data_IF_170572575899
#
_entry.id   IF_170572575899
#
_cell.length_a   1.000
_cell.length_b   1.000
_cell.length_c   1.000
_cell.angle_alpha   90.00
_cell.angle_beta   90.00
_cell.angle_gamma   90.00
#
_symmetry.space_group_name_H-M   'P 1'
#
loop_
_entity.id
_entity.type
_entity.pdbx_description
1 polymer ?
#
# COMPACT_ATOMS: atom_id res chain seq x y z
N UNK A 1 67.36 17.11 -3.34
CA UNK A 1 65.78 16.82 -3.27
C UNK A 1 65.07 18.32 -2.61
N UNK A 2 64.69 18.80 -2.73
CA UNK A 2 63.63 20.46 -2.65
C UNK A 2 63.29 19.98 -1.06
N UNK A 3 63.63 20.18 -0.19
CA UNK A 3 63.17 20.22 1.20
C UNK A 3 61.50 21.56 0.98
N UNK A 4 60.94 21.38 0.02
CA UNK A 4 60.17 22.31 0.48
C UNK A 4 58.87 21.93 0.00
N UNK A 5 59.11 20.46 -0.56
CA UNK A 5 57.84 19.21 -0.92
C UNK A 5 57.03 19.14 0.67
N UNK A 6 57.97 19.12 1.64
CA UNK A 6 56.98 18.72 2.62
C UNK A 6 56.92 19.40 3.71
N UNK A 7 56.94 20.93 3.52
CA UNK A 7 56.53 21.97 4.17
C UNK A 7 54.94 21.31 5.65
N UNK A 8 55.12 22.11 6.78
CA UNK A 8 54.07 21.25 7.33
C UNK A 8 52.51 21.95 6.94
N UNK A 9 51.91 22.75 6.28
CA UNK A 9 51.46 23.38 5.49
C UNK A 9 50.95 22.46 4.38
N UNK A 10 51.79 22.06 4.33
CA UNK A 10 51.34 20.98 2.92
C UNK A 10 50.91 19.73 3.10
N UNK A 11 51.94 19.21 4.43
CA UNK A 11 51.59 18.09 4.72
C UNK A 11 49.76 17.98 5.41
N UNK A 12 49.53 19.17 6.25
CA UNK A 12 48.24 19.75 6.42
C UNK A 12 46.95 19.40 5.69
N UNK A 13 46.83 19.89 4.52
CA UNK A 13 46.81 19.72 3.06
C UNK A 13 46.33 18.88 2.47
N UNK A 14 47.82 17.61 2.83
CA UNK A 14 47.57 16.43 2.33
C UNK A 14 46.97 15.29 3.03
N UNK A 15 46.93 15.66 4.15
CA UNK A 15 45.99 15.10 5.23
C UNK A 15 44.39 15.36 5.30
N UNK A 16 43.90 16.68 5.11
CA UNK A 16 42.88 17.13 5.06
C UNK A 16 42.11 16.31 3.71
N UNK A 17 42.75 16.40 2.06
CA UNK A 17 42.61 16.05 1.23
C UNK A 17 42.15 14.14 1.15
N UNK A 18 43.20 13.87 1.85
CA UNK A 18 43.05 12.11 2.22
C UNK A 18 41.66 11.61 3.07
N UNK A 19 41.60 12.40 4.24
CA UNK A 19 40.30 12.24 4.79
C UNK A 19 38.87 12.67 4.11
N UNK A 20 38.99 13.67 3.03
CA UNK A 20 37.87 13.66 1.84
C UNK A 20 37.48 12.69 1.15
N UNK A 21 39.11 12.55 0.52
CA UNK A 21 38.66 11.38 -0.31
C UNK A 21 38.30 9.93 0.48
N UNK A 22 38.91 9.57 1.69
CA UNK A 22 38.20 8.43 2.12
C UNK A 22 36.77 8.24 2.60
N UNK A 23 36.01 9.55 3.05
CA UNK A 23 34.83 9.85 3.12
C UNK A 23 33.99 9.57 2.14
N UNK A 24 34.59 10.03 1.03
CA UNK A 24 33.77 9.79 -0.39
C UNK A 24 33.85 8.65 -0.91
N UNK A 25 35.05 7.53 -0.79
CA UNK A 25 34.74 6.53 -0.68
C UNK A 25 34.05 5.46 -0.22
N UNK A 26 33.88 5.74 1.01
CA UNK A 26 33.14 5.20 2.30
C UNK A 26 31.88 5.31 1.94
N UNK A 27 31.52 6.67 1.63
CA UNK A 27 30.14 6.71 1.23
C UNK A 27 29.81 6.30 -0.32
N UNK A 28 30.60 6.17 -1.24
CA UNK A 28 30.00 5.69 -2.55
C UNK A 28 30.34 4.04 -2.16
N UNK A 29 30.98 3.33 -1.26
CA UNK A 29 30.90 1.78 -0.87
C UNK A 29 29.34 1.42 -0.11
N UNK A 30 29.26 2.76 1.05
CA UNK A 30 27.90 2.49 1.42
C UNK A 30 26.98 2.84 0.44
N UNK A 31 26.59 3.69 -0.37
CA UNK A 31 25.88 3.48 -1.47
C UNK A 31 25.61 2.25 -2.85
N UNK A 32 26.74 1.63 -3.13
CA UNK A 32 26.68 0.88 -3.56
C UNK A 32 25.94 -0.72 -2.34
N UNK A 33 26.22 -1.05 -1.43
CA UNK A 33 26.16 -1.93 -1.03
C UNK A 33 24.38 -1.43 -0.55
N UNK A 34 24.00 0.07 -0.28
CA UNK A 34 22.73 -0.28 -0.26
C UNK A 34 21.94 -0.73 -1.58
N UNK A 35 22.63 0.27 -2.77
CA UNK A 35 22.22 -0.51 -4.17
C UNK A 35 21.73 -1.60 -4.14
N UNK A 36 22.50 -2.84 -4.15
CA UNK A 36 22.77 -4.32 -3.94
C UNK A 36 21.52 -4.83 -3.34
N UNK A 37 21.40 -4.12 -1.68
CA UNK A 37 20.31 -4.50 -0.68
C UNK A 37 18.84 -4.24 -1.58
N UNK A 38 18.62 -3.36 -1.75
CA UNK A 38 17.57 -2.82 -2.54
C UNK A 38 17.32 -4.15 -3.84
N UNK A 39 18.06 -3.97 -4.42
CA UNK A 39 18.09 -5.06 -5.65
C UNK A 39 17.69 -6.75 -5.16
N UNK A 40 18.44 -7.17 -3.60
CA UNK A 40 17.91 -8.58 -3.16
C UNK A 40 17.10 -8.63 -3.18
N UNK A 41 16.19 -7.42 -1.98
CA UNK A 41 15.26 -7.49 -1.47
C UNK A 41 14.02 -7.15 -2.65
N UNK A 42 14.30 -6.62 -3.62
CA UNK A 42 13.34 -6.15 -4.92
C UNK A 42 13.05 -8.23 -5.43
N UNK A 43 14.07 -8.21 -5.59
CA UNK A 43 14.07 -10.01 -5.76
C UNK A 43 13.27 -10.92 -5.22
N UNK A 44 13.70 -10.87 -3.71
CA UNK A 44 13.43 -11.61 -2.64
C UNK A 44 11.93 -11.07 -2.64
N UNK A 45 10.97 -10.01 -2.58
CA UNK A 45 10.21 -9.75 -2.54
C UNK A 45 9.14 -10.51 -4.04
N UNK A 46 9.76 -10.20 -5.55
CA UNK A 46 8.78 -10.78 -6.45
C UNK A 46 8.82 -12.31 -6.06
N UNK A 47 10.15 -13.10 -6.07
CA UNK A 47 9.75 -14.27 -5.96
C UNK A 47 8.94 -14.70 -4.57
N UNK A 48 8.64 -14.67 -3.25
CA UNK A 48 7.73 -14.40 -2.61
C UNK A 48 6.38 -13.98 -3.26
N UNK A 49 6.07 -13.53 -3.98
CA UNK A 49 4.96 -12.55 -4.12
C UNK A 49 4.48 -13.77 -5.49
N UNK A 50 5.24 -14.12 -6.30
CA UNK A 50 4.95 -15.48 -7.21
C UNK A 50 4.25 -16.77 -6.47
N UNK A 51 5.42 -16.77 -5.38
CA UNK A 51 5.11 -18.24 -4.45
C UNK A 51 3.72 -18.54 -4.37
N UNK A 52 3.17 -17.13 -3.67
CA UNK A 52 2.08 -16.59 -3.12
C UNK A 52 0.78 -16.48 -4.35
N UNK A 53 1.06 -16.73 -5.25
CA UNK A 53 0.20 -16.72 -6.20
C UNK A 53 0.13 -17.77 -6.73
N UNK A 54 1.53 -18.83 -6.67
CA UNK A 54 0.80 -20.26 -7.31
C UNK A 54 -0.31 -20.55 -6.48
N UNK A 55 0.07 -20.10 -5.42
CA UNK A 55 -0.89 -20.93 -4.26
C UNK A 55 -2.28 -20.61 -3.88
N UNK A 56 -2.46 -19.46 -4.47
CA UNK A 56 -3.87 -18.26 -4.87
C UNK A 56 -4.67 -18.38 -6.22
N UNK A 57 -4.53 -19.83 -7.12
CA UNK A 57 -5.37 -19.85 -8.17
C UNK A 57 -6.54 -19.57 -8.33
N UNK A 58 -7.76 -19.71 -9.23
CA UNK A 58 -8.78 -18.91 -9.41
C UNK A 58 -9.80 -20.62 -8.72
N UNK A 59 -8.67 -21.91 -9.00
CA UNK A 59 -9.03 -23.09 -7.84
C UNK A 59 -9.73 -22.96 -7.15
N UNK A 60 -9.61 -21.98 -6.37
CA UNK A 60 -10.27 -21.68 -5.01
C UNK A 60 -11.84 -21.86 -4.82
N UNK A 61 -12.33 -21.19 -5.95
CA UNK A 61 -13.77 -20.73 -5.98
C UNK A 61 -14.10 -21.71 -6.91
N UNK A 62 -15.22 -23.16 -5.86
CA UNK A 62 -15.44 -24.08 -6.16
C UNK A 62 -17.68 -23.74 -6.06
N UNK A 63 -17.24 -23.73 -7.31
CA UNK A 63 -19.20 -23.42 -7.29
C UNK A 63 -19.72 -23.69 -8.68
N UNK A 64 -20.75 -24.50 -9.25
CA UNK A 64 -21.17 -24.83 -10.07
C UNK A 64 -22.65 -24.29 -10.41
N UNK A 65 -23.21 -23.63 -9.90
CA UNK A 65 -24.46 -23.05 -9.77
C UNK A 65 -24.84 -21.64 -10.84
N UNK A 66 -25.80 -21.46 -11.47
CA UNK A 66 -26.06 -20.18 -12.24
C UNK A 66 -25.84 -19.11 -11.70
N UNK A 67 -25.69 -19.23 -9.97
CA UNK A 67 -25.85 -18.09 -9.46
C UNK A 67 -24.47 -17.52 -9.50
N UNK A 68 -23.84 -18.97 -9.18
CA UNK A 68 -22.01 -18.61 -9.28
C UNK A 68 -21.89 -17.94 -10.72
N UNK A 69 -22.09 -18.48 -11.71
CA UNK A 69 -22.01 -18.49 -12.63
C UNK A 69 -21.96 -16.77 -13.45
N UNK A 70 -23.56 -16.13 -13.10
CA UNK A 70 -23.29 -15.05 -12.92
C UNK A 70 -22.47 -14.07 -12.11
N UNK A 71 -22.22 -14.29 -11.04
CA UNK A 71 -21.11 -13.23 -10.01
C UNK A 71 -20.10 -13.97 -10.94
N UNK A 72 -19.42 -14.61 -11.82
CA UNK A 72 -18.12 -15.31 -12.62
C UNK A 72 -18.13 -13.92 -13.66
N UNK A 73 -19.29 -13.79 -14.71
CA UNK A 73 -19.35 -13.29 -15.72
C UNK A 73 -19.19 -11.58 -14.85
N UNK A 74 -19.97 -11.35 -14.26
CA UNK A 74 -19.59 -9.63 -13.58
C UNK A 74 -18.15 -8.90 -13.14
N UNK A 75 -17.82 -10.62 -12.54
CA UNK A 75 -15.96 -10.38 -12.53
C UNK A 75 -15.19 -9.73 -13.66
N UNK A 76 -15.05 -11.29 -14.55
CA UNK A 76 -14.66 -10.67 -15.66
C UNK A 76 -15.37 -9.72 -16.21
N UNK A 77 -16.16 -8.61 -16.70
CA UNK A 77 -16.76 -7.58 -17.11
C UNK A 77 -15.96 -6.18 -16.09
N UNK A 78 -16.04 -6.52 -14.80
CA UNK A 78 -15.47 -5.23 -14.05
C UNK A 78 -13.85 -5.36 -13.94
N UNK A 79 -13.46 -6.59 -14.31
CA UNK A 79 -11.63 -6.76 -13.90
C UNK A 79 -10.80 -5.56 -14.53
N UNK A 80 -11.39 -5.53 -15.82
CA UNK A 80 -10.65 -4.44 -17.14
C UNK A 80 -10.48 -3.38 -16.27
N UNK A 81 -11.65 -3.08 -15.89
CA UNK A 81 -12.21 -1.44 -15.55
C UNK A 81 -11.26 -1.25 -14.93
N UNK A 82 -10.73 0.42 -14.25
CA UNK A 82 -10.24 0.99 -13.22
C UNK A 82 -11.42 1.51 -12.30
N UNK A 83 -12.86 0.98 -12.02
CA UNK A 83 -14.14 2.08 -11.58
C UNK A 83 -13.48 0.78 -10.35
N UNK A 84 -14.54 1.72 -9.06
CA UNK A 84 -14.48 1.23 -7.54
C UNK A 84 -15.29 0.03 -7.75
N UNK A 85 -15.07 -1.26 -7.27
CA UNK A 85 -16.08 -2.18 -6.80
C UNK A 85 -16.70 -2.23 -5.75
N UNK A 86 -17.78 -2.29 -5.48
CA UNK A 86 -18.55 -2.91 -4.13
C UNK A 86 -19.07 -4.31 -3.94
N UNK A 87 -18.29 -5.48 -3.44
CA UNK A 87 -18.82 -6.81 -3.23
C UNK A 87 -20.21 -6.49 -1.59
N UNK A 88 -21.34 -6.93 -2.26
CA UNK A 88 -22.16 -7.45 -1.14
C UNK A 88 -22.71 -8.86 -1.23
N UNK A 89 -22.57 -8.96 0.06
CA UNK A 89 -23.01 -10.48 0.46
C UNK A 89 -22.37 -10.79 1.74
N UNK A 90 -23.41 -12.22 2.74
CA UNK A 90 -23.69 -12.53 4.02
C UNK A 90 -21.81 -12.61 4.69
N UNK A 91 -21.39 -12.61 5.64
CA UNK A 91 -20.14 -13.23 6.02
C UNK A 91 -20.11 -14.68 5.82
N UNK A 92 -18.98 -14.98 5.39
CA UNK A 92 -18.53 -16.39 5.15
C UNK A 92 -18.98 -16.71 3.63
N UNK A 93 -19.55 -15.71 2.66
CA UNK A 93 -20.18 -16.31 0.91
C UNK A 93 -18.64 -15.88 0.54
N UNK A 94 -17.51 -15.80 1.23
CA UNK A 94 -16.34 -15.95 -0.04
C UNK A 94 -15.86 -14.72 -0.97
N UNK A 95 -16.58 -13.27 -0.58
CA UNK A 95 -16.32 -11.84 -0.98
C UNK A 95 -14.54 -11.66 -0.91
N UNK A 96 -13.94 -12.26 -0.24
CA UNK A 96 -12.47 -11.73 -0.19
C UNK A 96 -11.85 -12.76 -1.96
N UNK A 97 -12.14 -14.15 -1.65
CA UNK A 97 -11.91 -14.83 -3.35
C UNK A 97 -12.40 -13.91 -4.25
N UNK A 98 -13.38 -13.15 -4.62
CA UNK A 98 -14.27 -12.39 -5.85
C UNK A 98 -13.35 -11.57 -5.67
N UNK A 99 -13.04 -10.52 -4.62
CA UNK A 99 -12.21 -9.55 -4.61
C UNK A 99 -10.47 -9.61 -5.47
N UNK A 100 -10.27 -10.89 -4.83
CA UNK A 100 -8.61 -11.62 -5.75
C UNK A 100 -9.47 -11.71 -6.94
N UNK A 101 -9.88 -12.48 -7.49
CA UNK A 101 -10.56 -12.91 -8.18
C UNK A 101 -10.79 -11.59 -9.72
N UNK A 102 -11.27 -10.41 -9.04
CA UNK A 102 -11.03 -9.05 -9.69
C UNK A 102 -9.72 -8.56 -9.93
N UNK A 103 -8.89 -8.40 -9.13
CA UNK A 103 -8.04 -7.81 -8.98
C UNK A 103 -6.83 -9.04 -9.99
N UNK A 104 -6.55 -10.56 -10.02
CA UNK A 104 -5.86 -11.24 -10.36
C UNK A 104 -6.06 -10.86 -12.23
N UNK A 105 -7.14 -10.82 -12.58
CA UNK A 105 -7.85 -10.05 -13.90
C UNK A 105 -7.60 -8.89 -14.34
N UNK A 106 -7.46 -8.27 -13.43
CA UNK A 106 -7.15 -7.13 -13.80
C UNK A 106 -5.50 -6.73 -14.74
N UNK A 107 -5.53 -5.27 -15.53
CA UNK A 107 -4.73 -4.92 -15.53
C UNK A 107 -3.58 -4.50 -14.34
N UNK A 108 -4.35 -4.45 -13.00
CA UNK A 108 -2.90 -4.53 -12.06
C UNK A 108 -2.48 -5.40 -11.08
N UNK A 109 -3.08 -6.54 -12.16
CA UNK A 109 -2.97 -8.33 -11.19
C UNK A 109 -1.41 -8.50 -11.34
N UNK A 110 -0.81 -8.02 -11.62
CA UNK A 110 1.08 -8.78 -11.58
C UNK A 110 1.68 -8.28 -10.63
N UNK A 111 1.12 -6.60 -9.81
CA UNK A 111 1.11 -6.63 -8.27
C UNK A 111 0.61 -7.19 -6.92
N UNK A 112 1.07 -6.73 -5.98
CA UNK A 112 0.32 -7.53 -4.86
C UNK A 112 -1.11 -6.47 -4.13
N UNK A 113 -2.13 -7.36 -4.32
CA UNK A 113 -3.73 -6.93 -3.65
C UNK A 113 -3.33 -6.53 -1.82
N UNK A 114 -3.29 -5.11 -1.55
CA UNK A 114 -3.06 -4.57 -0.32
C UNK A 114 -4.72 -4.57 0.14
N UNK A 115 -4.60 -5.91 1.65
CA UNK A 115 -5.94 -6.21 2.31
C UNK A 115 -6.01 -5.63 3.63
N UNK A 116 -7.04 -4.73 4.08
CA UNK A 116 -7.66 -4.27 4.90
C UNK A 116 -9.28 -4.83 5.36
N UNK A 117 -8.89 -5.30 7.18
CA UNK A 117 -10.25 -5.75 7.63
C UNK A 117 -10.44 -4.62 8.61
N UNK A 118 -11.66 -3.16 8.13
CA UNK A 118 -11.83 -2.87 8.91
C UNK A 118 -12.62 -2.43 10.43
N UNK A 119 -13.31 -3.88 10.09
CA UNK A 119 -14.12 -4.15 11.46
C UNK A 119 -12.83 -4.72 12.40
N UNK A 120 -11.57 -5.60 11.59
CA UNK A 120 -10.84 -6.03 12.99
C UNK A 120 -9.80 -4.58 13.38
N UNK A 121 -9.44 -3.67 13.06
CA UNK A 121 -8.45 -2.27 13.27
C UNK A 121 -9.82 -1.55 14.17
N UNK A 122 -9.32 -1.31 15.94
CA UNK A 122 -9.87 -0.34 16.72
C UNK A 122 -9.90 0.92 15.77
N UNK A 123 -11.23 1.66 15.77
CA UNK A 123 -11.36 2.73 15.38
C UNK A 123 -10.37 3.85 15.15
N UNK A 124 -10.02 4.39 16.29
CA UNK A 124 -8.83 5.19 17.24
C UNK A 124 -7.64 4.64 16.07
N UNK A 125 -7.08 3.63 15.31
CA UNK A 125 -6.18 3.22 14.87
C UNK A 125 -6.40 3.02 13.10
N UNK A 126 -7.60 2.71 13.20
CA UNK A 126 -8.09 2.37 11.17
C UNK A 126 -7.54 3.71 10.53
N UNK A 127 -7.57 4.66 10.85
CA UNK A 127 -7.52 6.17 10.25
C UNK A 127 -5.77 6.18 9.85
N UNK A 128 -5.18 6.22 10.73
CA UNK A 128 -3.52 5.65 11.11
C UNK A 128 -2.54 4.76 10.15
N UNK A 129 -4.19 3.23 10.15
CA UNK A 129 -3.35 2.03 9.24
C UNK A 129 -3.87 2.70 7.67
N UNK A 130 -4.84 3.25 7.64
CA UNK A 130 -5.75 3.89 6.31
C UNK A 130 -4.26 4.94 5.48
N UNK A 131 -3.95 5.72 5.96
CA UNK A 131 -3.90 6.97 5.70
C UNK A 131 -2.49 7.56 6.06
N UNK A 132 -2.15 6.42 6.82
CA UNK A 132 -0.43 6.72 7.61
C UNK A 132 0.04 8.00 8.46
N UNK A 133 0.76 8.23 9.21
CA UNK A 133 0.67 9.04 10.02
C UNK A 133 2.50 9.94 10.07
N UNK A 134 2.52 11.13 10.36
CA UNK A 134 3.79 11.51 10.78
C UNK A 134 4.35 11.18 12.18
N UNK A 135 5.75 11.42 12.28
CA UNK A 135 6.46 11.07 13.80
C UNK A 135 5.70 12.28 14.71
N UNK A 136 5.22 11.78 15.61
CA UNK A 136 4.15 13.07 16.73
C UNK A 136 3.01 13.73 16.50
N UNK A 137 2.07 12.68 15.44
CA UNK A 137 0.76 13.10 15.11
C UNK A 137 -0.18 12.98 16.30
N UNK A 138 -0.09 11.90 16.71
CA UNK A 138 -0.74 11.59 18.35
C UNK A 138 0.31 11.25 19.10
N UNK A 139 -0.63 10.65 20.68
CA UNK A 139 0.23 10.27 21.50
C UNK A 139 0.70 8.71 21.13
N UNK A 140 1.74 8.34 21.26
CA UNK A 140 2.43 6.93 20.54
C UNK A 140 3.13 7.10 19.63
N UNK A 141 2.76 7.82 18.34
CA UNK A 141 3.46 7.91 17.06
C UNK A 141 4.76 8.42 17.27
N UNK A 142 5.90 7.44 17.55
CA UNK A 142 6.83 7.33 17.61
C UNK A 142 7.63 7.26 16.62
N UNK A 143 7.48 6.63 15.16
CA UNK A 143 7.62 7.00 13.93
C UNK A 143 6.79 7.31 13.39
N UNK A 144 7.20 7.40 11.92
CA UNK A 144 6.12 8.12 11.01
C UNK A 144 6.24 6.12 10.34
N UNK A 145 4.65 6.20 9.59
CA UNK A 145 4.27 5.28 9.03
C UNK A 145 3.40 5.25 8.15
N UNK A 146 4.31 4.70 6.70
CA UNK A 146 3.25 4.40 5.75
C UNK A 146 1.66 3.97 5.33
N UNK A 147 0.76 4.77 4.84
CA UNK A 147 -0.40 4.29 5.04
C UNK A 147 -0.67 3.11 4.10
N UNK A 148 -1.52 2.19 4.44
CA UNK A 148 -2.51 1.36 3.40
C UNK A 148 -2.50 1.85 2.04
N UNK A 149 -3.14 3.02 1.72
CA UNK A 149 -3.50 3.43 0.01
C UNK A 149 -2.30 3.89 -0.66
N UNK A 150 -1.10 4.26 0.51
CA UNK A 150 0.21 4.56 -0.20
C UNK A 150 0.59 3.08 -0.26
N UNK A 151 0.81 1.96 0.20
CA UNK A 151 1.20 0.98 0.38
C UNK A 151 0.85 -0.02 -1.16
N UNK A 152 -0.70 0.24 -1.33
CA UNK A 152 -1.49 0.20 -2.60
C UNK A 152 -0.87 0.76 -4.13
N UNK A 153 -0.01 1.35 -4.18
CA UNK A 153 0.29 2.78 -5.36
C UNK A 153 0.52 1.65 -6.82
N UNK A 154 -0.47 2.14 -7.48
CA UNK A 154 -0.39 1.09 -8.62
C UNK A 154 -1.03 -0.16 -9.00
N UNK A 155 -1.60 -0.59 -7.49
CA UNK A 155 -1.99 -1.94 -7.42
C UNK A 155 -3.43 -1.48 -6.82
N UNK A 156 -4.58 -2.32 -6.46
CA UNK A 156 -5.58 -2.65 -5.67
C UNK A 156 -5.71 -3.00 -4.22
N UNK A 157 -6.33 -1.72 -3.37
CA UNK A 157 -6.24 -1.88 -2.22
C UNK A 157 -8.08 -2.58 -2.03
N UNK A 158 -8.12 -3.85 -1.15
CA UNK A 158 -9.40 -4.52 -0.70
C UNK A 158 -9.61 -3.60 0.53
N UNK A 159 -10.96 -3.28 0.83
CA UNK A 159 -11.09 -2.70 2.01
C UNK A 159 -12.39 -3.88 2.51
N UNK A 160 -12.35 -4.64 3.29
CA UNK A 160 -13.21 -5.47 3.73
C UNK A 160 -14.06 -5.13 4.54
N UNK A 161 -15.60 -5.23 4.82
CA UNK A 161 -16.46 -4.67 6.25
C UNK A 161 -16.68 -3.22 6.25
N UNK A 162 -16.29 -2.77 4.63
CA UNK A 162 -16.75 -0.90 4.66
C UNK A 162 -17.83 -0.02 5.22
N UNK A 163 -18.91 -1.21 5.79
CA UNK A 163 -19.86 -0.72 6.44
C UNK A 163 -19.44 -0.09 7.85
N UNK A 164 -18.37 -1.23 8.60
CA UNK A 164 -17.75 -0.37 10.09
C UNK A 164 -17.03 0.82 10.07
N UNK A 165 -16.53 1.23 8.79
CA UNK A 165 -15.65 2.54 8.91
C UNK A 165 -16.49 3.76 9.61
N UNK A 166 -15.43 3.94 10.62
CA UNK A 166 -16.46 5.44 11.25
C UNK A 166 -17.05 6.47 10.28
N UNK A 167 -17.97 7.42 10.71
CA UNK A 167 -18.63 8.67 10.23
C UNK A 167 -17.49 9.42 9.56
N UNK A 168 -16.34 9.80 10.83
CA UNK A 168 -15.20 10.91 11.04
C UNK A 168 -14.44 10.39 9.67
N UNK A 169 -14.32 9.25 9.40
CA UNK A 169 -13.23 8.47 8.17
C UNK A 169 -14.02 8.60 6.58
N UNK A 170 -15.11 8.91 6.67
CA UNK A 170 -15.78 8.54 5.23
C UNK A 170 -15.19 9.25 4.36
N UNK A 171 -15.50 11.06 4.83
CA UNK A 171 -14.82 12.18 3.89
C UNK A 171 -13.64 12.02 3.51
N UNK A 172 -12.86 11.59 4.31
CA UNK A 172 -11.29 11.28 3.80
C UNK A 172 -11.56 10.49 2.53
N UNK A 173 -12.13 8.97 2.81
CA UNK A 173 -12.27 7.79 1.77
C UNK A 173 -13.06 8.15 0.52
N UNK A 174 -13.81 9.27 0.88
CA UNK A 174 -14.59 10.17 -0.79
C UNK A 174 -13.43 10.75 -1.38
N UNK A 175 -12.62 11.73 -0.55
CA UNK A 175 -11.46 12.23 -0.80
C UNK A 175 -10.63 11.41 -1.97
N UNK A 176 -10.51 9.99 -1.40
CA UNK A 176 -9.53 9.31 -1.99
C UNK A 176 -10.77 8.74 -3.42
N UNK A 177 -10.96 8.85 -3.38
CA UNK A 177 -12.31 8.07 -4.48
C UNK A 177 -12.36 9.22 -5.46
N UNK A 178 -12.62 10.28 -5.29
CA UNK A 178 -12.97 11.29 -6.02
C UNK A 178 -11.96 12.17 -6.36
N UNK A 179 -10.95 12.17 -6.01
CA UNK A 179 -9.53 12.95 -5.93
C UNK A 179 -8.16 12.48 -6.20
N UNK A 180 -8.13 11.43 -5.75
CA UNK A 180 -7.37 10.27 -5.65
C UNK A 180 -6.25 10.86 -5.31
N UNK A 181 -6.17 11.29 -4.05
CA UNK A 181 -5.48 12.34 -3.36
C UNK A 181 -5.86 11.83 -1.54
N UNK A 182 -4.50 11.72 -0.87
CA UNK A 182 -4.26 11.39 0.53
C UNK A 182 -3.86 12.36 1.19
N UNK A 183 -3.91 12.78 2.64
CA UNK A 183 -3.56 13.54 3.30
C UNK A 183 -3.13 12.33 5.11
N UNK A 184 -1.63 12.05 5.42
CA UNK A 184 -1.16 11.65 6.31
C UNK A 184 -1.54 12.68 7.51
N UNK A 185 -1.95 11.51 8.74
CA UNK A 185 -2.23 12.27 9.86
C UNK A 185 -1.07 12.85 10.66
N UNK A 186 -1.21 14.24 10.72
CA UNK A 186 0.07 15.35 11.51
C UNK A 186 0.33 15.79 10.25
N UNK A 187 0.09 15.88 8.61
CA UNK A 187 0.59 16.23 7.91
C UNK A 187 -0.35 17.06 7.10
N UNK A 188 0.02 18.74 6.61
CA UNK A 188 -1.11 19.24 5.79
C UNK A 188 -0.22 18.87 4.33
N UNK A 189 0.25 17.97 4.01
CA UNK A 189 0.73 17.17 2.80
C UNK A 189 0.23 16.48 2.24
N UNK A 190 -0.21 16.73 0.93
CA UNK A 190 -1.38 16.11 -0.31
C UNK A 190 -0.72 15.31 -1.04
N UNK A 191 -0.56 13.55 -0.84
CA UNK A 191 0.47 13.04 -1.61
C UNK A 191 -0.55 12.03 -2.95
N UNK A 192 -0.60 12.13 -3.88
CA UNK A 192 -1.53 11.54 -4.90
C UNK A 192 -1.61 10.07 -5.18
N UNK A 193 -2.23 9.50 -5.31
CA UNK A 193 -2.19 7.85 -5.09
C UNK A 193 -2.95 7.54 -6.15
N UNK A 194 -2.44 6.28 -7.18
CA UNK A 194 -3.18 5.55 -8.42
C UNK A 194 -3.47 4.39 -7.64
N UNK A 195 -4.69 4.06 -6.52
CA UNK A 195 -4.87 2.81 -6.23
C UNK A 195 -6.20 2.57 -7.05
N UNK A 196 -6.93 1.25 -7.52
CA UNK A 196 -8.00 0.30 -7.73
C UNK A 196 -8.67 -0.06 -6.26
N UNK A 197 -9.84 0.89 -5.71
CA UNK A 197 -10.41 0.15 -4.96
C UNK A 197 -11.59 -0.72 -5.43
N UNK A 198 -11.09 -1.90 -4.21
CA UNK A 198 -12.56 -2.63 -4.10
C UNK A 198 -12.91 -3.17 -2.49
N UNK A 199 -14.34 -3.07 -2.12
CA UNK A 199 -14.56 -3.10 -1.62
C UNK A 199 -15.94 -4.23 -1.24
N UNK A 200 -15.86 -4.43 0.20
CA UNK A 200 -16.88 -5.71 0.23
C UNK A 200 -18.07 -5.52 1.99
N UNK A 201 -19.13 -5.80 2.38
CA UNK A 201 -19.47 -5.64 3.15
C UNK A 201 -20.39 -6.33 3.14
N UNK A 202 -20.89 -7.03 4.25
CA UNK A 202 -22.18 -7.38 4.86
C UNK A 202 -24.26 -6.71 4.86
N UNK A 203 -23.38 -4.98 4.99
CA UNK A 203 -24.28 -4.11 5.41
C UNK A 203 -25.26 -3.55 4.70
N UNK A 204 -26.07 -3.41 4.66
CA UNK A 204 -27.23 -3.01 4.01
C UNK A 204 -26.34 -1.10 3.77
N UNK A 205 -25.67 -0.88 3.28
CA UNK A 205 -25.13 -0.03 3.33
C UNK A 205 -26.22 1.81 2.93
N UNK A 206 -27.24 1.20 1.66
CA UNK A 206 -28.63 2.15 1.67
C UNK A 206 -29.51 2.39 2.75
N UNK A 207 -29.65 1.21 3.23
CA UNK A 207 -30.27 1.07 4.74
C UNK A 207 -29.43 2.60 6.04
N UNK A 208 -28.60 2.02 5.58
CA UNK A 208 -27.68 2.68 6.60
C UNK A 208 -27.23 4.44 6.12
N UNK A 209 -27.31 4.60 5.18
CA UNK A 209 -27.73 6.04 4.92
C UNK A 209 -28.97 6.43 4.74
N UNK A 210 -30.12 6.28 4.98
CA UNK A 210 -31.18 6.62 4.98
C UNK A 210 -31.15 6.99 6.75
N UNK A 211 -30.87 5.81 7.43
CA UNK A 211 -30.41 6.18 8.89
C UNK A 211 -29.78 7.08 9.38
N UNK A 212 -28.69 7.68 8.39
CA UNK A 212 -27.59 8.49 8.51
C UNK A 212 -26.46 7.88 9.57
N UNK A 213 -26.18 6.71 9.33
CA UNK A 213 -25.08 5.54 9.82
C UNK A 213 -23.85 5.62 8.86
N UNK A 214 -23.93 5.76 7.71
CA UNK A 214 -23.09 6.25 6.39
C UNK A 214 -23.24 6.64 6.45
#
# INVERSE_FOLDING_TARGET
IDDTVFSPKNLELLQQIAARISIAIDNALAYEEISRLKDNLLHENLYLTEEIRNFENFDEIIGQSDAMAAVLEQVEMVADSDCTVLILGETGTGKELIARAIHNLSQRGSRTMVKVNCAAIPSGLLESDLFGHEKGAFTGATSQRIGKFELAERSSLFLDEVGDIPLELQPKLLRVIQEREIECLGSNKIIPVDVRLIAATNCNLEQMVIDRAY
#
